data_IF_606895906563
#
_entry.id   IF_606895906563
#
_cell.length_a   1.000
_cell.length_b   1.000
_cell.length_c   1.000
_cell.angle_alpha   90.00
_cell.angle_beta   90.00
_cell.angle_gamma   90.00
#
_symmetry.space_group_name_H-M   'P 1'
#
loop_
_entity.id
_entity.type
_entity.pdbx_description
1 polymer ?
#
# COMPACT_ATOMS: atom_id res chain seq x y z
N UNK A 1 29.17 -39.80 -76.81
CA UNK A 1 30.38 -39.71 -75.79
C UNK A 1 30.46 -38.65 -75.01
N UNK A 2 29.98 -39.01 -74.22
CA UNK A 2 29.70 -37.87 -72.78
C UNK A 2 30.94 -37.77 -71.63
N UNK A 3 31.46 -36.61 -71.87
CA UNK A 3 32.79 -36.42 -70.67
C UNK A 3 31.77 -35.92 -69.16
N UNK A 4 32.10 -36.47 -68.40
CA UNK A 4 31.71 -36.35 -67.08
C UNK A 4 33.13 -35.57 -66.38
N UNK A 5 32.67 -34.07 -66.47
CA UNK A 5 33.39 -33.42 -65.52
C UNK A 5 33.28 -33.38 -63.66
N UNK A 6 33.99 -34.02 -62.93
CA UNK A 6 33.90 -34.06 -61.56
C UNK A 6 34.50 -32.87 -61.10
N UNK A 7 33.59 -32.49 -60.59
CA UNK A 7 33.98 -31.36 -59.37
C UNK A 7 34.42 -31.53 -58.13
N UNK A 8 35.64 -31.66 -57.59
CA UNK A 8 36.38 -32.15 -56.29
C UNK A 8 36.01 -30.75 -55.75
N UNK A 9 34.79 -30.83 -54.89
CA UNK A 9 34.61 -29.40 -53.65
C UNK A 9 35.77 -29.75 -52.30
N UNK A 10 36.65 -29.36 -52.49
CA UNK A 10 37.79 -28.84 -51.04
C UNK A 10 36.99 -28.78 -50.06
N UNK A 11 36.87 -29.62 -48.95
CA UNK A 11 36.44 -29.35 -47.95
C UNK A 11 37.96 -28.18 -47.48
N UNK A 12 37.89 -26.90 -47.12
CA UNK A 12 38.58 -26.14 -46.69
C UNK A 12 38.14 -26.22 -44.85
N UNK A 13 38.98 -27.06 -44.40
CA UNK A 13 38.96 -27.43 -42.84
C UNK A 13 39.05 -25.96 -42.36
N UNK A 14 38.27 -24.91 -41.42
CA UNK A 14 38.41 -24.03 -40.60
C UNK A 14 39.17 -24.73 -39.81
N UNK A 15 40.27 -24.56 -39.86
CA UNK A 15 41.05 -24.18 -38.54
C UNK A 15 41.11 -23.59 -37.13
N UNK A 16 40.01 -24.01 -36.68
CA UNK A 16 40.01 -22.70 -35.53
C UNK A 16 40.74 -23.10 -34.46
N UNK A 17 41.51 -22.59 -34.69
CA UNK A 17 42.09 -22.57 -33.40
C UNK A 17 41.23 -21.97 -32.38
N UNK A 18 41.24 -23.00 -31.37
CA UNK A 18 40.01 -22.51 -30.11
C UNK A 18 41.69 -21.86 -29.07
N UNK A 19 41.54 -20.63 -28.98
CA UNK A 19 42.05 -19.69 -28.04
C UNK A 19 42.16 -20.54 -27.03
N UNK A 20 43.17 -20.61 -26.31
CA UNK A 20 43.26 -21.01 -24.93
C UNK A 20 42.54 -19.95 -24.17
N UNK A 21 40.94 -20.59 -23.59
CA UNK A 21 40.57 -19.31 -22.30
C UNK A 21 41.73 -19.16 -21.21
N UNK A 22 41.84 -18.00 -21.41
CA UNK A 22 42.27 -17.16 -20.42
C UNK A 22 41.57 -16.44 -19.53
N UNK A 23 41.53 -16.33 -18.05
CA UNK A 23 41.08 -16.06 -17.10
C UNK A 23 41.28 -14.79 -16.77
N UNK A 24 40.10 -13.40 -17.13
CA UNK A 24 41.36 -12.49 -16.90
C UNK A 24 40.33 -12.08 -15.50
N UNK A 25 41.60 -11.42 -14.65
CA UNK A 25 40.58 -10.88 -13.46
C UNK A 25 41.77 -11.52 -12.38
N UNK A 26 41.81 -11.48 -11.38
CA UNK A 26 42.49 -12.27 -10.20
C UNK A 26 42.58 -13.77 -10.02
N UNK A 27 43.76 -13.92 -10.52
CA UNK A 27 43.60 -14.97 -10.35
C UNK A 27 44.54 -15.88 -8.70
N UNK A 28 44.66 -15.16 -7.91
CA UNK A 28 45.52 -15.09 -6.52
C UNK A 28 44.74 -16.33 -5.90
N UNK A 29 45.06 -16.77 -4.41
CA UNK A 29 44.21 -17.17 -3.40
C UNK A 29 42.95 -16.19 -2.87
N UNK A 30 41.66 -16.57 -3.15
CA UNK A 30 40.86 -15.72 -2.66
C UNK A 30 40.36 -15.53 -1.03
N UNK A 31 40.98 -14.29 -0.06
CA UNK A 31 40.66 -14.21 0.99
C UNK A 31 39.52 -14.22 2.00
N UNK A 32 38.54 -15.10 2.85
CA UNK A 32 37.94 -15.37 3.33
C UNK A 32 37.20 -13.58 3.53
N UNK A 33 35.71 -13.32 2.59
CA UNK A 33 35.11 -12.08 3.59
C UNK A 33 34.78 -11.99 4.93
N UNK A 34 35.02 -10.45 4.89
CA UNK A 34 35.05 -10.29 6.57
C UNK A 34 33.90 -10.12 6.82
N UNK A 35 33.07 -10.87 7.51
CA UNK A 35 31.42 -10.88 8.16
C UNK A 35 31.08 -9.66 8.95
N UNK A 36 32.32 -9.01 10.24
CA UNK A 36 32.39 -8.15 10.62
C UNK A 36 32.25 -7.09 10.74
N UNK A 37 31.93 -6.54 9.01
CA UNK A 37 32.18 -5.37 8.10
C UNK A 37 30.34 -5.52 8.33
N UNK A 38 29.78 -6.58 8.01
CA UNK A 38 27.80 -6.98 7.81
C UNK A 38 27.09 -5.98 8.50
N UNK A 39 26.81 -5.11 8.06
CA UNK A 39 25.63 -4.57 8.64
C UNK A 39 23.99 -5.18 8.15
N UNK A 40 23.06 -5.09 8.59
CA UNK A 40 21.93 -5.45 8.26
C UNK A 40 20.20 -4.68 9.05
N UNK A 41 19.53 -4.45 8.18
CA UNK A 41 18.18 -3.59 8.30
C UNK A 41 17.00 -4.57 8.18
N UNK A 42 15.83 -4.63 9.14
CA UNK A 42 14.94 -5.37 8.85
C UNK A 42 13.88 -4.42 8.30
N UNK A 43 13.47 -3.99 6.83
CA UNK A 43 12.56 -3.39 6.11
C UNK A 43 10.85 -4.21 6.05
N UNK A 44 10.12 -3.84 5.98
CA UNK A 44 9.00 -4.30 5.67
C UNK A 44 8.52 -5.63 4.70
N UNK A 45 8.99 -6.58 4.77
CA UNK A 45 8.79 -7.80 4.27
C UNK A 45 10.19 -7.78 3.40
N UNK A 46 11.43 -7.72 3.85
CA UNK A 46 12.32 -7.25 3.07
C UNK A 46 14.08 -7.05 4.27
N UNK A 47 14.76 -7.58 3.69
CA UNK A 47 15.75 -7.43 4.26
C UNK A 47 17.27 -6.55 3.54
N UNK A 48 17.90 -5.44 4.18
CA UNK A 48 18.87 -5.04 3.57
C UNK A 48 20.33 -5.23 4.14
N UNK A 49 21.09 -5.61 3.34
CA UNK A 49 22.19 -5.80 3.65
C UNK A 49 23.40 -4.85 3.04
N UNK A 50 24.47 -4.20 4.24
CA UNK A 50 25.16 -3.60 3.69
C UNK A 50 26.33 -3.59 4.51
N UNK A 51 27.64 -4.02 3.37
CA UNK A 51 28.96 -3.51 4.36
C UNK A 51 30.35 -2.79 4.10
N UNK A 52 31.27 -2.98 4.12
CA UNK A 52 31.88 -2.45 3.68
C UNK A 52 32.93 -3.42 2.67
N UNK A 53 33.18 -1.98 1.41
CA UNK A 53 34.33 -2.90 0.17
C UNK A 53 35.29 -3.74 0.79
N UNK A 54 35.88 -4.90 0.38
CA UNK A 54 36.79 -5.40 0.62
C UNK A 54 38.37 -4.91 0.40
N UNK A 55 38.90 -4.81 1.16
CA UNK A 55 40.09 -4.62 0.70
C UNK A 55 40.94 -5.63 -0.13
N UNK A 56 40.82 -6.60 0.09
CA UNK A 56 41.64 -7.84 -0.25
C UNK A 56 40.98 -7.95 -1.95
N UNK A 57 41.83 -8.75 -2.83
CA UNK A 57 41.38 -8.85 -4.26
C UNK A 57 40.68 -9.98 -4.08
N UNK A 58 39.57 -10.13 -5.18
CA UNK A 58 38.97 -10.73 -5.79
C UNK A 58 38.12 -10.76 -6.87
N UNK A 59 37.51 -11.76 -7.68
CA UNK A 59 37.15 -11.22 -8.61
C UNK A 59 35.50 -11.05 -8.95
N UNK A 60 34.52 -12.19 -8.05
CA UNK A 60 33.19 -12.23 -7.45
C UNK A 60 32.92 -12.68 -6.13
N UNK A 61 32.02 -12.38 -5.38
CA UNK A 61 31.55 -12.93 -4.47
C UNK A 61 29.95 -13.68 -4.43
N UNK A 62 30.07 -14.98 -3.97
CA UNK A 62 28.71 -15.23 -3.50
C UNK A 62 27.99 -15.22 -2.37
N UNK A 63 26.96 -14.85 -2.61
CA UNK A 63 25.89 -14.60 -1.57
C UNK A 63 24.73 -15.49 -1.36
N UNK A 64 24.51 -16.48 -0.45
CA UNK A 64 24.13 -18.05 -0.84
C UNK A 64 22.97 -17.49 0.40
N UNK A 65 21.90 -18.11 0.71
CA UNK A 65 20.98 -18.02 1.42
C UNK A 65 19.48 -18.96 1.28
N UNK A 66 18.68 -19.86 2.28
CA UNK A 66 17.61 -20.61 1.78
C UNK A 66 17.06 -19.78 1.90
N UNK A 67 15.83 -19.37 1.31
CA UNK A 67 14.51 -19.33 0.89
C UNK A 67 13.52 -19.94 1.36
N UNK A 68 12.96 -19.52 2.63
CA UNK A 68 12.03 -20.78 3.30
C UNK A 68 10.27 -19.90 2.20
N UNK A 69 10.62 -19.20 1.23
CA UNK A 69 8.83 -19.04 0.53
C UNK A 69 8.88 -19.62 -0.56
N UNK A 70 9.83 -20.04 -1.30
CA UNK A 70 10.38 -20.99 -2.53
C UNK A 70 10.99 -22.13 -1.78
N UNK A 71 11.24 -22.16 -1.00
CA UNK A 71 11.92 -23.73 -0.44
C UNK A 71 12.90 -24.11 -0.95
N UNK A 72 14.19 -22.61 -1.55
CA UNK A 72 14.96 -23.37 -2.69
C UNK A 72 16.03 -22.47 -1.86
N UNK A 73 17.12 -22.85 -1.99
CA UNK A 73 18.86 -21.80 -2.19
C UNK A 73 19.12 -20.90 -2.47
N UNK A 74 18.96 -19.86 -2.69
CA UNK A 74 19.28 -18.76 -3.72
C UNK A 74 20.54 -18.14 -3.66
N UNK A 75 21.29 -18.49 -5.27
CA UNK A 75 22.66 -17.53 -4.80
C UNK A 75 22.26 -16.21 -5.42
N UNK A 76 22.87 -15.06 -5.23
CA UNK A 76 23.35 -13.85 -5.77
C UNK A 76 24.80 -13.55 -6.17
N UNK A 77 25.31 -13.33 -7.10
CA UNK A 77 26.51 -13.19 -7.76
C UNK A 77 26.85 -11.77 -7.69
N UNK A 78 28.26 -11.02 -6.83
CA UNK A 78 28.66 -9.78 -6.65
C UNK A 78 29.54 -9.43 -7.26
N UNK A 79 29.85 -8.25 -8.02
CA UNK A 79 31.23 -7.67 -8.22
C UNK A 79 31.92 -7.22 -6.71
N UNK A 80 33.45 -6.73 -6.80
CA UNK A 80 34.22 -6.43 -5.66
C UNK A 80 33.60 -4.89 -4.69
N UNK A 81 33.39 -4.17 -5.99
CA UNK A 81 32.49 -2.84 -5.74
C UNK A 81 31.31 -2.84 -5.07
N UNK A 82 30.40 -3.82 -5.03
CA UNK A 82 29.44 -4.07 -4.54
C UNK A 82 29.11 -3.95 -2.54
N UNK A 83 28.59 -2.91 -1.99
CA UNK A 83 28.58 -2.55 -0.78
C UNK A 83 27.24 -3.11 0.36
N UNK A 84 26.39 -3.85 -0.63
CA UNK A 84 24.79 -4.26 -0.50
C UNK A 84 24.07 -4.91 -1.07
N UNK A 85 23.27 -5.56 -0.43
CA UNK A 85 22.06 -6.60 -1.05
C UNK A 85 20.57 -6.35 -0.47
N UNK A 86 19.73 -6.16 -1.06
CA UNK A 86 18.26 -5.79 -0.92
C UNK A 86 18.13 -7.84 -1.17
N UNK A 87 17.61 -8.13 -0.27
CA UNK A 87 16.55 -9.38 -0.54
C UNK A 87 15.06 -9.27 -0.16
N UNK A 88 14.68 -9.03 -1.05
CA UNK A 88 12.90 -8.49 -1.30
C UNK A 88 11.66 -10.01 -0.93
N UNK A 89 10.74 -9.70 -0.69
CA UNK A 89 9.19 -10.94 -0.77
C UNK A 89 10.38 -11.77 0.67
N UNK A 90 10.39 -11.65 2.27
CA UNK A 90 11.35 -12.15 3.21
C UNK A 90 10.12 -11.73 3.91
N UNK A 91 10.15 -12.96 5.36
CA UNK A 91 8.75 -12.75 6.27
C UNK A 91 9.54 -12.74 7.56
N UNK A 92 9.00 -11.98 8.56
CA UNK A 92 9.46 -11.48 9.64
C UNK A 92 9.33 -13.17 10.62
N UNK A 93 8.06 -13.88 10.37
CA UNK A 93 8.09 -14.64 10.85
C UNK A 93 8.67 -16.10 10.63
N UNK A 94 10.06 -16.18 9.58
CA UNK A 94 10.75 -17.49 8.99
C UNK A 94 12.15 -17.09 10.42
N UNK A 95 11.70 -15.95 11.21
CA UNK A 95 13.25 -15.66 12.55
C UNK A 95 14.49 -15.36 11.18
N UNK A 96 15.35 -16.10 11.66
CA UNK A 96 17.10 -15.57 10.72
C UNK A 96 16.86 -16.69 9.75
N UNK A 97 17.59 -15.85 8.48
CA UNK A 97 18.14 -15.62 7.40
C UNK A 97 19.72 -16.12 7.73
N UNK A 98 20.19 -16.86 7.27
CA UNK A 98 21.51 -17.31 7.58
C UNK A 98 22.11 -16.83 5.86
N UNK A 99 22.93 -16.03 5.78
CA UNK A 99 23.58 -15.56 4.44
C UNK A 99 25.18 -16.24 4.51
N UNK A 100 25.51 -17.04 3.53
CA UNK A 100 26.72 -17.45 3.13
C UNK A 100 27.54 -16.49 2.30
N UNK A 101 29.17 -16.21 2.65
CA UNK A 101 29.46 -14.79 2.18
C UNK A 101 30.91 -15.76 1.33
N UNK A 102 30.92 -16.04 0.33
CA UNK A 102 32.32 -16.21 -0.12
C UNK A 102 32.96 -15.56 -1.78
N UNK A 103 34.08 -15.66 -1.30
CA UNK A 103 34.44 -15.04 -2.34
C UNK A 103 36.20 -15.75 -3.16
N UNK A 104 35.51 -15.32 -4.86
CA UNK A 104 36.05 -16.33 -6.02
C UNK A 104 37.25 -15.33 -6.64
N UNK A 105 38.40 -15.98 -7.28
CA UNK A 105 38.49 -15.88 -8.05
C UNK A 105 38.54 -15.92 -9.36
N UNK A 106 38.94 -16.10 -10.32
CA UNK A 106 38.60 -15.76 -11.83
C UNK A 106 38.77 -17.39 -12.37
N UNK A 107 39.74 -17.85 -11.36
CA UNK A 107 39.61 -19.55 -12.10
C UNK A 107 38.86 -20.39 -11.06
N UNK A 108 37.73 -19.77 -10.42
CA UNK A 108 36.37 -19.95 -10.08
C UNK A 108 36.95 -21.17 -8.58
N UNK A 109 38.42 -20.69 -8.07
CA UNK A 109 38.67 -20.87 -6.37
C UNK A 109 38.31 -20.54 -5.53
N UNK A 110 37.19 -20.90 -4.34
CA UNK A 110 36.13 -20.10 -3.76
C UNK A 110 37.48 -20.19 -2.08
N UNK A 111 37.13 -18.73 -1.33
CA UNK A 111 37.44 -18.94 0.03
C UNK A 111 37.33 -19.83 0.96
N UNK A 112 37.27 -19.63 2.44
CA UNK A 112 36.67 -19.93 2.97
C UNK A 112 34.86 -19.22 3.04
N UNK A 113 33.89 -19.93 3.42
CA UNK A 113 32.20 -19.07 3.72
C UNK A 113 32.20 -18.99 5.22
N UNK A 114 31.59 -17.73 5.05
CA UNK A 114 31.63 -17.14 6.25
C UNK A 114 30.13 -16.64 6.33
N UNK A 115 29.27 -16.59 7.86
CA UNK A 115 28.32 -16.30 7.57
C UNK A 115 27.85 -15.24 8.61
N UNK A 116 26.67 -14.93 8.02
CA UNK A 116 25.77 -13.45 8.76
C UNK A 116 24.25 -13.60 9.24
N UNK A 117 23.82 -13.64 10.02
CA UNK A 117 22.33 -13.77 10.29
C UNK A 117 22.18 -12.33 10.24
N UNK A 118 20.81 -12.15 9.67
CA UNK A 118 19.56 -10.54 9.57
C UNK A 118 18.31 -10.94 9.45
N UNK A 119 17.34 -10.27 9.81
CA UNK A 119 16.16 -10.73 10.09
C UNK A 119 15.26 -9.62 9.46
N UNK A 120 13.98 -10.61 8.57
CA UNK A 120 12.84 -9.64 8.00
C UNK A 120 12.28 -8.12 9.04
N UNK A 121 11.73 -7.60 8.54
CA UNK A 121 10.54 -6.98 9.57
C UNK A 121 9.50 -7.58 8.67
N UNK A 122 8.07 -7.58 9.59
CA UNK A 122 7.31 -7.77 8.84
C UNK A 122 6.43 -7.49 7.10
N UNK A 123 5.97 -8.32 6.45
CA UNK A 123 5.23 -8.15 5.53
C UNK A 123 4.06 -7.34 5.45
N UNK A 124 3.85 -6.13 4.30
CA UNK A 124 2.85 -5.50 4.71
C UNK A 124 1.71 -5.79 4.57
N UNK A 125 0.57 -6.04 5.32
CA UNK A 125 -0.89 -6.42 5.22
C UNK A 125 -1.09 -5.90 4.17
N UNK A 126 -2.07 -6.19 2.81
CA UNK A 126 -3.13 -5.93 1.94
C UNK A 126 -4.28 -6.48 2.00
N UNK A 127 -5.49 -5.12 2.17
CA UNK A 127 -6.59 -4.90 2.18
C UNK A 127 -6.89 -4.44 0.92
N UNK A 128 -8.15 -5.53 0.10
CA UNK A 128 -8.46 -5.58 -0.94
C UNK A 128 -10.04 -4.81 -0.54
N UNK A 129 -10.71 -3.51 -0.84
CA UNK A 129 -12.43 -3.91 -1.25
C UNK A 129 -13.18 -4.86 -1.55
N UNK A 130 -13.81 -5.93 -1.56
CA UNK A 130 -14.45 -7.01 -2.08
C UNK A 130 -15.87 -6.46 -2.87
N UNK A 131 -16.58 -5.90 -1.69
CA UNK A 131 -18.11 -5.45 -1.88
C UNK A 131 -18.24 -4.36 -0.78
N UNK A 132 -19.38 -3.05 -1.73
CA UNK A 132 -20.02 -2.47 -0.80
C UNK A 132 -21.16 -2.56 -1.20
N UNK A 133 -21.97 -2.46 -0.01
CA UNK A 133 -23.60 -2.88 0.20
C UNK A 133 -24.21 -1.31 0.67
N UNK A 134 -24.82 -0.62 0.01
CA UNK A 134 -25.57 0.85 0.47
C UNK A 134 -26.55 0.04 1.68
N UNK A 135 -26.41 0.61 2.73
CA UNK A 135 -27.34 0.53 3.88
C UNK A 135 -28.72 1.69 3.98
N UNK A 136 -29.23 0.88 3.74
CA UNK A 136 -31.08 1.67 3.89
C UNK A 136 -31.05 2.42 4.90
N UNK A 137 -30.94 3.60 4.75
CA UNK A 137 -31.13 4.31 5.87
C UNK A 137 -32.98 5.16 5.98
N UNK A 138 -33.29 5.81 7.46
CA UNK A 138 -34.91 6.30 7.12
C UNK A 138 -34.50 7.56 8.00
N UNK A 139 -35.17 8.38 7.67
CA UNK A 139 -35.25 9.43 8.04
C UNK A 139 -34.92 9.37 9.64
N UNK A 140 -35.59 8.69 10.17
CA UNK A 140 -35.63 8.87 11.69
C UNK A 140 -34.38 8.56 12.47
N UNK A 141 -33.22 7.99 11.62
CA UNK A 141 -32.04 7.44 12.21
C UNK A 141 -30.98 9.25 11.88
N UNK A 142 -31.84 10.03 10.93
CA UNK A 142 -31.05 10.96 10.93
C UNK A 142 -31.32 12.11 11.93
N UNK A 143 -29.93 12.91 11.99
CA UNK A 143 -30.30 14.37 13.21
C UNK A 143 -28.85 14.90 13.05
N UNK A 144 -28.74 16.30 13.30
CA UNK A 144 -28.30 16.96 13.21
C UNK A 144 -27.90 18.52 14.22
N UNK A 145 -27.02 18.78 14.45
CA UNK A 145 -26.99 19.86 15.63
C UNK A 145 -27.29 20.94 15.06
N UNK A 146 -27.70 21.47 13.91
CA UNK A 146 -27.85 22.68 13.63
C UNK A 146 -28.79 23.06 11.85
N UNK A 147 -30.13 22.60 12.27
CA UNK A 147 -31.02 22.16 10.90
C UNK A 147 -31.27 24.27 10.72
N UNK A 148 -31.56 24.13 9.60
CA UNK A 148 -32.01 25.63 8.99
C UNK A 148 -33.29 25.19 9.48
N UNK A 149 -34.11 26.41 10.32
CA UNK A 149 -35.78 25.66 10.12
C UNK A 149 -36.57 26.18 9.30
N UNK A 150 -35.81 26.96 8.42
CA UNK A 150 -37.04 27.39 7.28
C UNK A 150 -37.34 26.09 5.91
N UNK A 151 -36.03 25.68 6.05
CA UNK A 151 -35.88 25.16 4.73
C UNK A 151 -34.61 24.19 4.51
N UNK A 152 -34.74 22.90 3.61
CA UNK A 152 -33.33 22.15 3.93
C UNK A 152 -33.27 21.32 4.52
N UNK A 153 -34.98 20.59 5.11
CA UNK A 153 -35.16 19.89 6.00
C UNK A 153 -33.58 18.19 6.00
N UNK A 154 -33.47 17.74 6.82
CA UNK A 154 -32.11 16.75 6.78
C UNK A 154 -32.94 15.18 6.11
N UNK A 155 -34.51 15.21 6.30
CA UNK A 155 -34.94 14.24 5.47
C UNK A 155 -34.70 14.16 4.00
N UNK A 156 -34.26 15.29 2.99
CA UNK A 156 -33.83 15.54 1.79
C UNK A 156 -32.44 14.85 1.94
N UNK A 157 -31.54 14.63 2.73
CA UNK A 157 -30.55 13.74 2.33
C UNK A 157 -30.72 11.97 1.90
N UNK A 158 -32.27 11.78 1.69
CA UNK A 158 -32.38 10.32 1.31
C UNK A 158 -33.48 10.35 0.15
N UNK A 159 -33.64 11.21 -0.09
CA UNK A 159 -34.97 11.61 -1.22
C UNK A 159 -34.35 10.55 -2.74
N UNK A 160 -33.47 10.71 -2.97
CA UNK A 160 -33.13 10.18 -4.16
C UNK A 160 -32.93 11.56 -5.55
N UNK A 161 -33.27 12.58 -4.40
CA UNK A 161 -33.54 13.88 -6.02
C UNK A 161 -32.52 15.30 -5.51
N UNK A 162 -31.69 15.47 -6.45
CA UNK A 162 -30.14 16.11 -6.50
C UNK A 162 -30.85 17.35 -6.14
N UNK A 163 -32.04 18.11 -6.86
CA UNK A 163 -32.65 19.16 -6.91
C UNK A 163 -33.47 19.73 -5.09
N UNK A 164 -33.87 18.39 -4.57
CA UNK A 164 -33.69 18.98 -2.59
C UNK A 164 -32.51 18.97 -2.32
N UNK A 165 -32.50 19.71 -1.02
CA UNK A 165 -30.78 19.49 0.27
C UNK A 165 -31.26 19.62 1.13
N UNK A 166 -30.59 19.08 1.59
CA UNK A 166 -29.81 19.61 3.48
C UNK A 166 -29.41 20.76 3.58
N UNK A 167 -29.89 21.63 5.04
CA UNK A 167 -29.32 23.04 5.08
C UNK A 167 -28.80 22.86 6.47
N UNK A 168 -27.52 23.08 6.67
CA UNK A 168 -27.42 23.95 8.24
C UNK A 168 -27.62 25.26 8.43
N UNK A 169 -28.06 25.57 9.63
CA UNK A 169 -28.95 27.12 9.45
C UNK A 169 -27.71 28.41 9.70
N UNK A 170 -28.60 29.14 8.20
CA UNK A 170 -27.61 30.17 7.91
C UNK A 170 -28.42 31.61 8.68
N UNK A 171 -29.52 31.30 8.66
CA UNK A 171 -29.88 32.11 9.39
C UNK A 171 -29.32 33.10 10.89
N UNK A 172 -29.97 33.74 11.07
CA UNK A 172 -29.65 34.09 12.20
C UNK A 172 -30.38 33.82 12.97
N UNK A 173 -29.99 33.51 14.43
CA UNK A 173 -28.24 33.33 14.99
C UNK A 173 -27.06 32.69 14.14
N UNK A 174 -26.48 32.58 13.61
CA UNK A 174 -25.25 31.83 12.98
C UNK A 174 -24.69 30.53 14.11
N UNK A 175 -24.16 29.84 14.11
CA UNK A 175 -23.58 29.33 14.59
C UNK A 175 -22.44 28.58 13.94
N UNK A 176 -20.86 29.09 14.35
CA UNK A 176 -19.94 28.12 13.51
C UNK A 176 -19.83 26.81 12.97
N UNK A 177 -18.98 26.40 12.18
CA UNK A 177 -18.35 25.12 12.40
C UNK A 177 -17.48 24.88 13.64
N UNK A 178 -17.31 23.70 14.03
CA UNK A 178 -17.85 22.19 13.26
C UNK A 178 -19.28 22.07 13.38
N UNK A 179 -20.27 21.62 12.71
CA UNK A 179 -21.23 20.77 12.80
C UNK A 179 -21.43 19.51 11.80
N UNK A 180 -22.55 18.88 11.81
CA UNK A 180 -22.26 17.42 11.96
C UNK A 180 -23.61 16.99 11.12
N UNK A 181 -23.82 15.95 10.35
CA UNK A 181 -24.91 14.85 10.09
C UNK A 181 -24.66 13.55 10.87
N UNK A 182 -25.34 13.47 11.43
CA UNK A 182 -25.69 12.12 12.67
C UNK A 182 -26.06 11.26 12.14
N UNK A 183 -25.60 9.66 12.05
CA UNK A 183 -26.74 8.50 11.73
C UNK A 183 -26.76 7.90 12.88
N UNK A 184 -27.63 7.67 13.29
CA UNK A 184 -28.11 6.42 14.52
C UNK A 184 -28.39 4.95 13.99
N UNK A 185 -27.49 4.13 13.79
CA UNK A 185 -28.12 3.28 13.04
C UNK A 185 -28.36 1.79 14.29
N UNK A 186 -29.91 1.28 13.12
CA UNK A 186 -30.49 -0.42 14.19
C UNK A 186 -29.74 -1.31 14.89
N UNK A 187 -28.41 -1.10 13.67
CA UNK A 187 -27.47 -2.51 13.79
C UNK A 187 -26.26 -2.00 13.84
N UNK A 188 -24.96 -2.63 14.29
CA UNK A 188 -23.99 -2.42 14.39
C UNK A 188 -23.11 -2.28 13.48
N UNK A 189 -22.46 -1.84 12.98
CA UNK A 189 -20.86 -1.64 11.34
C UNK A 189 -19.93 -1.50 11.93
N UNK A 190 -19.33 -1.99 10.92
CA UNK A 190 -17.66 -2.37 11.01
C UNK A 190 -16.67 -1.45 9.94
N UNK A 191 -16.80 -2.00 8.66
CA UNK A 191 -15.82 -1.55 7.81
C UNK A 191 -16.92 -0.83 6.75
N UNK A 192 -16.57 0.55 6.51
CA UNK A 192 -17.50 1.38 5.53
C UNK A 192 -16.72 2.37 4.73
N UNK A 193 -18.14 2.99 3.94
CA UNK A 193 -17.76 4.35 3.31
C UNK A 193 -18.61 4.94 3.43
N UNK A 194 -18.35 6.02 2.86
CA UNK A 194 -19.56 7.48 2.28
C UNK A 194 -19.56 7.85 1.06
N UNK A 195 -20.53 7.82 0.62
CA UNK A 195 -21.13 8.79 -0.62
C UNK A 195 -21.95 9.64 -0.48
N UNK A 196 -21.86 11.15 -0.78
CA UNK A 196 -22.70 12.26 -0.91
C UNK A 196 -22.59 12.34 -2.48
N UNK A 197 -23.60 13.94 -2.61
CA UNK A 197 -24.21 14.55 -3.66
C UNK A 197 -23.52 16.17 -3.00
N UNK A 198 -23.37 17.13 -3.82
CA UNK A 198 -22.98 18.33 -3.33
C UNK A 198 -24.80 19.08 -3.83
N UNK A 199 -25.01 20.26 -2.98
CA UNK A 199 -26.45 20.52 -3.36
C UNK A 199 -26.27 21.70 -5.03
N UNK A 200 -27.59 21.42 -5.66
CA UNK A 200 -27.57 21.75 -6.80
C UNK A 200 -27.95 23.45 -6.39
N UNK A 201 -26.41 24.10 -6.57
CA UNK A 201 -27.10 25.63 -6.38
C UNK A 201 -26.03 26.31 -7.33
N UNK A 202 -26.58 27.49 -7.63
CA UNK A 202 -25.86 28.56 -8.60
C UNK A 202 -24.20 29.33 -7.90
N UNK A 203 -24.55 29.37 -6.49
CA UNK A 203 -23.44 30.44 -5.74
C UNK A 203 -22.34 29.24 -5.60
N UNK A 204 -21.26 29.47 -4.65
CA UNK A 204 -20.22 28.54 -4.40
C UNK A 204 -20.00 28.62 -3.14
N UNK A 205 -20.97 29.06 -2.12
CA UNK A 205 -20.87 29.19 -0.62
C UNK A 205 -21.52 27.92 -0.26
N UNK A 206 -20.89 27.52 1.20
CA UNK A 206 -21.60 26.20 1.61
C UNK A 206 -21.44 25.06 1.64
N UNK A 207 -20.57 24.85 0.72
CA UNK A 207 -19.93 23.31 0.27
C UNK A 207 -18.91 22.66 1.30
N UNK A 208 -19.25 21.50 1.85
CA UNK A 208 -18.27 21.01 2.49
C UNK A 208 -17.12 20.87 2.19
N UNK A 209 -15.93 21.42 2.61
CA UNK A 209 -14.26 21.16 1.97
C UNK A 209 -13.60 20.26 2.68
N UNK A 210 -13.71 20.53 3.98
CA UNK A 210 -13.32 19.14 4.89
C UNK A 210 -13.95 18.80 5.76
N UNK A 211 -13.58 17.44 6.35
CA UNK A 211 -15.28 16.67 7.66
C UNK A 211 -14.27 15.64 7.93
N UNK A 212 -14.27 15.80 9.02
CA UNK A 212 -13.70 14.05 10.20
C UNK A 212 -14.93 13.10 10.07
N UNK A 213 -14.74 12.09 9.71
CA UNK A 213 -15.65 11.16 9.82
C UNK A 213 -15.45 10.15 11.25
N UNK A 214 -16.70 10.50 12.24
CA UNK A 214 -16.55 10.00 13.65
C UNK A 214 -17.46 8.73 13.94
N UNK A 215 -16.96 7.72 14.47
CA UNK A 215 -17.90 6.92 15.32
C UNK A 215 -18.05 6.52 16.63
N UNK A 216 -18.81 6.22 17.22
CA UNK A 216 -19.77 6.08 18.74
C UNK A 216 -20.17 4.67 18.57
N UNK A 217 -20.05 4.01 19.55
CA UNK A 217 -20.96 2.65 20.45
C UNK A 217 -21.83 3.33 21.02
N UNK A 218 -21.46 4.62 21.87
CA UNK A 218 -22.72 4.83 23.07
C UNK A 218 -23.34 5.93 22.66
N UNK A 219 -22.99 6.46 21.44
CA UNK A 219 -23.74 8.00 21.17
C UNK A 219 -23.51 9.37 22.26
N UNK A 220 -22.07 8.93 22.51
CA UNK A 220 -21.42 10.06 23.33
C UNK A 220 -20.52 10.42 23.39
N UNK A 221 -19.52 9.31 23.40
CA UNK A 221 -18.25 9.12 22.70
C UNK A 221 -17.93 8.75 21.60
N UNK A 222 -16.90 10.13 21.29
CA UNK A 222 -16.34 10.07 19.73
C UNK A 222 -15.44 10.05 19.01
N UNK A 223 -15.28 9.10 18.41
CA UNK A 223 -13.58 9.16 17.44
C UNK A 223 -13.65 9.39 16.38
N UNK A 224 -12.94 10.34 15.93
CA UNK A 224 -12.68 10.46 14.57
C UNK A 224 -11.34 9.31 14.00
N UNK A 225 -12.38 8.57 13.03
CA UNK A 225 -11.56 7.46 12.48
C UNK A 225 -11.08 7.97 11.00
N UNK A 226 -11.45 9.15 10.36
CA UNK A 226 -10.80 9.77 9.24
C UNK A 226 -11.32 11.00 9.10
N UNK A 227 -10.42 11.56 9.16
CA UNK A 227 -10.00 13.23 8.06
C UNK A 227 -10.50 13.40 6.86
N UNK A 228 -11.12 13.95 6.59
CA UNK A 228 -11.03 14.55 4.71
C UNK A 228 -10.87 15.60 4.52
N UNK A 229 -10.23 15.68 3.10
CA UNK A 229 -10.03 17.21 3.26
C UNK A 229 -9.69 17.60 1.03
N UNK A 230 -10.05 18.36 0.80
CA UNK A 230 -10.24 18.60 -0.68
C UNK A 230 -11.67 18.73 -1.40
N UNK A 231 -12.56 18.76 -0.51
CA UNK A 231 -13.81 18.10 -1.03
C UNK A 231 -14.42 18.51 -2.27
N UNK A 232 -15.47 18.14 -2.94
CA UNK A 232 -15.91 19.28 -3.67
C UNK A 232 -16.38 20.26 -3.74
N UNK A 233 -16.09 21.65 -4.11
CA UNK A 233 -17.20 22.67 -4.00
C UNK A 233 -17.64 23.25 -5.35
N UNK A 234 -18.29 22.19 -5.95
CA UNK A 234 -18.68 22.57 -6.87
C UNK A 234 -20.54 22.30 -7.11
N UNK A 235 -21.48 22.31 -7.78
CA UNK A 235 -22.73 22.31 -7.54
C UNK A 235 -22.90 20.64 -8.71
N UNK A 236 -23.76 19.65 -7.93
CA UNK A 236 -24.07 18.48 -8.30
C UNK A 236 -23.13 17.23 -8.68
N UNK A 237 -22.21 17.73 -7.65
CA UNK A 237 -20.66 17.13 -7.62
C UNK A 237 -20.83 15.72 -6.74
N UNK A 238 -20.79 14.23 -7.03
CA UNK A 238 -20.56 13.50 -6.54
C UNK A 238 -19.07 13.17 -5.73
N UNK A 239 -19.40 13.05 -4.49
CA UNK A 239 -18.05 12.51 -3.81
C UNK A 239 -18.17 10.89 -3.15
N UNK A 240 -17.28 10.13 -3.26
CA UNK A 240 -17.21 8.38 -2.53
C UNK A 240 -15.99 8.54 -2.03
N UNK A 241 -16.24 8.52 -0.87
CA UNK A 241 -14.62 7.89 0.07
C UNK A 241 -13.63 6.48 -0.32
N UNK A 242 -12.64 6.62 -0.08
CA UNK A 242 -12.09 5.60 0.23
C UNK A 242 -13.11 4.41 1.54
N UNK A 243 -12.74 3.15 0.96
CA UNK A 243 -13.01 2.45 2.59
C UNK A 243 -12.06 2.94 4.07
N UNK A 244 -13.12 2.80 4.93
CA UNK A 244 -12.79 3.06 6.48
C UNK A 244 -12.85 1.94 6.85
N UNK A 245 -11.50 1.66 7.81
CA UNK A 245 -11.64 0.78 8.73
C UNK A 245 -10.60 0.88 10.13
N UNK A 246 -11.95 1.18 11.03
CA UNK A 246 -11.86 1.57 12.38
C UNK A 246 -11.29 0.26 13.38
N UNK A 247 -11.08 -0.39 12.77
CA UNK A 247 -11.00 -2.17 13.79
C UNK A 247 -12.10 -2.23 14.55
N UNK A 248 -12.64 -2.09 14.61
CA UNK A 248 -13.68 -2.39 15.82
C UNK A 248 -15.46 -1.50 15.43
N UNK A 249 -16.42 -2.07 16.51
CA UNK A 249 -17.72 -2.06 15.79
C UNK A 249 -18.26 -0.85 16.18
N UNK A 250 -19.45 -0.22 16.15
CA UNK A 250 -19.99 0.95 16.28
C UNK A 250 -21.36 1.15 15.71
N UNK A 251 -22.40 1.86 16.20
CA UNK A 251 -23.69 1.76 15.85
C UNK A 251 -24.53 3.38 15.75
N UNK A 252 -23.22 4.58 15.86
CA UNK A 252 -23.50 6.28 15.53
C UNK A 252 -22.28 6.28 15.11
N UNK A 253 -22.86 6.95 13.68
CA UNK A 253 -21.73 7.78 12.64
C UNK A 253 -21.65 8.94 12.88
N UNK A 254 -21.04 10.16 12.82
CA UNK A 254 -21.28 11.84 12.48
C UNK A 254 -20.13 11.81 10.99
N UNK A 255 -20.82 12.72 10.18
CA UNK A 255 -20.27 13.75 9.32
C UNK A 255 -19.95 14.75 9.87
N UNK A 256 -18.82 15.35 10.25
CA UNK A 256 -18.81 16.32 11.26
C UNK A 256 -17.71 17.29 10.41
N UNK A 257 -18.68 18.51 9.45
CA UNK A 257 -17.90 19.75 8.57
C UNK A 257 -17.00 20.59 9.79
N UNK A 258 -15.74 20.40 9.49
CA UNK A 258 -15.08 21.49 10.04
C UNK A 258 -14.49 22.82 9.17
N UNK A 259 -15.00 22.83 8.24
CA UNK A 259 -14.63 23.48 6.83
C UNK A 259 -15.63 23.68 5.75
N UNK A 260 -15.94 24.95 5.02
CA UNK A 260 -16.84 25.15 4.26
C UNK A 260 -16.59 26.43 3.60
N UNK A 261 -16.88 25.93 1.87
CA UNK A 261 -16.58 26.95 0.53
C UNK A 261 -16.87 28.25 1.12
N UNK A 262 -16.00 29.13 0.54
CA UNK A 262 -16.32 30.97 0.90
C UNK A 262 -16.14 30.99 2.57
N UNK A 263 -15.83 30.29 3.10
CA UNK A 263 -15.42 30.41 4.84
C UNK A 263 -17.00 30.72 5.12
N UNK A 264 -17.68 29.97 4.48
CA UNK A 264 -19.00 30.19 5.32
C UNK A 264 -19.33 29.56 6.77
N UNK A 265 -20.12 30.01 7.69
CA UNK A 265 -20.53 29.45 9.05
C UNK A 265 -21.41 27.54 8.90
N UNK A 266 -21.61 27.43 7.42
CA UNK A 266 -22.94 26.51 7.86
C UNK A 266 -22.27 25.66 6.31
N UNK A 267 -23.33 24.73 5.60
CA UNK A 267 -22.83 24.11 5.06
C UNK A 267 -24.44 23.15 4.56
N UNK A 268 -24.45 22.49 3.45
CA UNK A 268 -25.53 22.23 2.60
C UNK A 268 -25.11 20.72 1.61
N UNK A 269 -25.74 19.95 1.61
CA UNK A 269 -26.02 18.82 0.52
C UNK A 269 -27.12 18.16 0.16
N UNK A 270 -27.18 17.46 -1.29
CA UNK A 270 -28.46 16.91 -1.65
C UNK A 270 -28.86 15.92 -1.03
N UNK A 271 -27.94 14.85 -1.50
CA UNK A 271 -28.01 13.23 -1.18
C UNK A 271 -26.71 12.76 -0.34
N UNK A 272 -26.97 12.16 0.86
CA UNK A 272 -26.02 11.34 1.44
C UNK A 272 -26.03 10.17 1.56
N UNK A 273 -25.46 8.92 1.35
CA UNK A 273 -25.79 7.83 1.42
C UNK A 273 -24.15 6.94 2.34
N UNK A 274 -24.54 5.90 2.97
CA UNK A 274 -23.32 5.00 4.13
C UNK A 274 -23.65 3.51 3.69
N UNK A 275 -22.34 3.36 3.72
CA UNK A 275 -22.20 1.72 3.10
C UNK A 275 -21.41 0.97 3.78
N UNK A 276 -21.61 -0.15 3.73
CA UNK A 276 -21.14 -1.05 4.47
C UNK A 276 -19.99 -1.99 3.30
N UNK A 277 -18.79 -2.30 3.92
CA UNK A 277 -17.79 -2.47 2.57
C UNK A 277 -16.90 -3.75 3.48
N UNK A 278 -16.95 -4.88 2.44
CA UNK A 278 -16.41 -6.30 2.84
C UNK A 278 -15.14 -6.05 2.68
N UNK A 279 -14.32 -6.55 3.19
CA UNK A 279 -12.36 -6.18 3.07
C UNK A 279 -12.33 -7.48 3.12
N UNK A 280 -11.57 -7.64 1.94
CA UNK A 280 -10.52 -9.06 1.66
C UNK A 280 -9.15 -8.34 2.64
N UNK A 281 -8.55 -9.24 3.38
CA UNK A 281 -7.33 -9.26 4.24
C UNK A 281 -5.61 -10.52 3.72
N UNK A 282 -5.19 -9.94 3.01
CA UNK A 282 -4.08 -10.73 2.72
C UNK A 282 -2.81 -10.53 3.87
N UNK A 283 -2.92 -10.88 5.02
CA UNK A 283 -1.49 -11.15 5.76
C UNK A 283 -0.16 -12.23 5.16
N UNK A 284 0.44 -11.78 4.76
CA UNK A 284 1.63 -12.68 4.34
C UNK A 284 2.05 -13.38 5.45
N UNK A 285 2.29 -12.65 6.67
CA UNK A 285 2.58 -13.44 7.82
C UNK A 285 2.43 -14.04 8.46
N UNK A 286 0.98 -14.82 8.19
CA UNK A 286 0.25 -15.62 8.75
C UNK A 286 -0.46 -16.68 7.84
N UNK A 287 -0.36 -16.61 6.39
CA UNK A 287 -0.66 -17.16 5.32
C UNK A 287 -0.16 -18.75 5.32
N UNK A 288 -0.69 -19.91 5.07
CA UNK A 288 -0.04 -21.26 5.45
C UNK A 288 1.08 -21.30 3.94
N UNK A 289 2.35 -21.65 4.49
CA UNK A 289 2.72 -21.67 3.15
C UNK A 289 2.00 -23.26 2.15
N UNK A 290 1.69 -23.10 0.96
CA UNK A 290 0.94 -24.61 0.45
C UNK A 290 2.52 -25.49 0.80
N UNK A 291 1.92 -26.59 0.88
CA UNK A 291 2.41 -27.71 1.25
C UNK A 291 3.13 -28.03 -0.39
#
# INVERSE_FOLDING_TARGET
>A
MLVAAGLTAGLAACDDKIEPFVAEGFTGTPVAFDASTVSSEALPGEIKLSWTEPAEDFSYMQIRYFDPLSKEDVCRIVSKGTTGLLVENTRARFGDYTFRFQTFNALHEGSRVTEVKAQSGPAPVTLTEVKRTKVELTKDQLSTDNQEPTEGPIANLLDGNTNTFFHTRWSSPQVPLPQYIQIDFKEEHEDFAIKYVTRNIGNKDGFPTAADLQISADGKTWETVASLSGLPASSVTEYVSAFVRPGKKFSHFRFLVTSASANSKYFHMSEFSFYDVEVDVYDPETIPLDE
#
